data_IF_873548062888
#
_entry.id   IF_873548062888
#
_cell.length_a   1.000
_cell.length_b   1.000
_cell.length_c   1.000
_cell.angle_alpha   90.00
_cell.angle_beta   90.00
_cell.angle_gamma   90.00
#
_symmetry.space_group_name_H-M   'P 1'
#
loop_
_entity.id
_entity.type
_entity.pdbx_description
1 polymer ?
#
# COMPACT_ATOMS: atom_id res chain seq x y z
N UNK A 1 -15.68 4.99 -16.84
CA UNK A 1 -14.74 5.85 -16.23
C UNK A 1 -14.03 7.27 -17.27
N UNK A 2 -14.62 8.38 -16.97
CA UNK A 2 -13.63 9.14 -18.30
C UNK A 2 -12.58 9.08 -18.08
N UNK A 3 -11.39 9.13 -18.97
CA UNK A 3 -10.35 9.54 -19.30
C UNK A 3 -9.07 10.16 -18.17
N UNK A 4 -9.31 11.42 -18.20
CA UNK A 4 -8.64 12.40 -17.17
C UNK A 4 -8.86 11.26 -15.40
N UNK A 5 -9.98 11.18 -15.13
CA UNK A 5 -9.77 10.54 -13.86
C UNK A 5 -9.15 9.09 -13.95
N UNK A 6 -8.88 8.52 -14.55
CA UNK A 6 -8.19 6.93 -14.81
C UNK A 6 -6.73 7.64 -14.58
N UNK A 7 -6.21 8.51 -15.45
CA UNK A 7 -4.80 9.46 -15.87
C UNK A 7 -4.56 9.70 -13.78
N UNK A 8 -5.44 10.42 -13.82
CA UNK A 8 -4.95 10.72 -12.24
C UNK A 8 -5.19 9.88 -10.94
N UNK A 9 -6.00 9.46 -11.09
CA UNK A 9 -6.60 8.08 -10.51
C UNK A 9 -4.85 7.34 -10.42
N UNK A 10 -4.03 6.71 -11.68
CA UNK A 10 -2.89 6.23 -11.94
C UNK A 10 -1.36 6.74 -11.27
N UNK A 11 -1.50 8.19 -11.40
CA UNK A 11 -0.30 8.57 -11.07
C UNK A 11 -0.34 8.59 -8.97
N UNK A 12 -1.63 9.43 -8.51
CA UNK A 12 -1.92 8.80 -7.33
C UNK A 12 -1.41 7.68 -6.85
N UNK A 13 -1.31 6.26 -7.34
CA UNK A 13 -1.08 4.91 -7.00
C UNK A 13 0.44 4.90 -7.32
N UNK A 14 1.00 5.26 -8.52
CA UNK A 14 2.21 5.07 -8.61
C UNK A 14 2.81 5.81 -7.53
N UNK A 15 2.82 7.23 -7.44
CA UNK A 15 3.41 8.34 -5.95
C UNK A 15 3.49 7.31 -4.62
N UNK A 16 2.09 6.89 -4.59
CA UNK A 16 2.14 5.84 -3.43
C UNK A 16 3.02 4.85 -3.83
N UNK A 17 2.87 4.19 -4.56
CA UNK A 17 3.79 3.18 -4.69
C UNK A 17 5.59 3.64 -4.56
N UNK A 18 5.83 4.84 -5.15
CA UNK A 18 6.84 5.16 -4.64
C UNK A 18 7.30 5.71 -3.22
N UNK A 19 5.99 6.32 -2.64
CA UNK A 19 6.31 6.31 -1.67
C UNK A 19 6.53 5.27 -0.65
N UNK A 20 5.84 4.16 -1.09
CA UNK A 20 6.34 3.23 -0.48
C UNK A 20 7.68 2.62 -0.17
N UNK A 21 8.67 3.11 -0.98
CA UNK A 21 9.80 2.40 -1.31
C UNK A 21 10.56 3.37 0.27
N UNK A 22 10.27 4.78 -0.10
CA UNK A 22 11.14 5.34 0.37
C UNK A 22 10.93 5.26 1.94
N UNK A 23 9.33 4.87 2.41
CA UNK A 23 8.91 4.92 3.41
C UNK A 23 9.43 3.37 4.40
N UNK A 24 9.30 2.35 3.49
CA UNK A 24 10.16 1.10 3.96
C UNK A 24 11.65 1.25 4.24
N UNK A 25 12.42 2.06 3.21
CA UNK A 25 13.62 2.29 3.36
C UNK A 25 14.20 2.67 4.83
N UNK A 26 13.28 3.78 4.96
CA UNK A 26 13.53 4.55 6.44
C UNK A 26 13.29 3.60 7.76
N UNK A 27 12.12 3.30 7.73
CA UNK A 27 11.12 2.23 8.63
C UNK A 27 12.67 1.16 9.11
N UNK A 28 13.23 0.74 8.12
CA UNK A 28 14.58 -0.57 7.98
C UNK A 28 15.85 0.64 8.60
N UNK A 29 15.80 1.30 8.04
CA UNK A 29 17.11 2.13 8.65
C UNK A 29 16.82 2.56 10.24
N UNK A 30 15.44 3.18 10.87
CA UNK A 30 15.01 3.56 12.33
C UNK A 30 15.27 2.23 12.51
N UNK A 31 14.28 1.18 12.77
CA UNK A 31 14.24 -0.05 12.90
C UNK A 31 15.48 -0.42 13.47
N UNK A 32 16.54 -0.41 12.83
CA UNK A 32 17.78 -1.69 12.81
C UNK A 32 18.62 0.01 14.24
N UNK A 33 18.18 1.28 13.93
CA UNK A 33 19.44 2.05 14.49
C UNK A 33 18.66 1.79 16.45
N UNK A 34 17.08 1.80 16.25
CA UNK A 34 16.35 1.75 18.15
C UNK A 34 16.24 0.44 18.41
N UNK A 35 16.40 -0.80 17.99
CA UNK A 35 16.24 -2.32 17.97
C UNK A 35 16.88 -3.77 17.76
N UNK A 36 18.21 -2.66 17.19
CA UNK A 36 19.01 -3.88 16.99
C UNK A 36 19.18 -4.26 14.99
N UNK A 37 19.80 -5.51 14.77
CA UNK A 37 19.51 -5.99 13.80
C UNK A 37 18.75 -7.16 13.48
N UNK A 38 17.76 -7.54 12.17
CA UNK A 38 17.01 -7.92 12.25
C UNK A 38 17.51 -9.51 11.42
N UNK A 39 18.68 -9.83 11.90
CA UNK A 39 19.75 -10.86 11.87
C UNK A 39 19.41 -12.19 12.27
N UNK A 40 19.19 -12.42 13.89
CA UNK A 40 19.02 -13.23 14.72
C UNK A 40 18.40 -14.95 13.85
N UNK A 41 17.65 -14.81 13.13
CA UNK A 41 16.61 -16.03 12.21
C UNK A 41 17.09 -16.32 10.83
N UNK A 42 18.05 -15.94 10.08
CA UNK A 42 18.60 -16.57 8.77
C UNK A 42 17.57 -16.25 8.05
N UNK A 43 16.41 -15.50 7.90
CA UNK A 43 15.50 -15.24 6.60
C UNK A 43 16.02 -13.86 6.12
N UNK A 44 16.89 -13.91 4.67
CA UNK A 44 17.43 -12.42 4.13
C UNK A 44 15.90 -11.76 4.20
N UNK A 45 16.16 -10.61 4.61
CA UNK A 45 15.53 -9.28 4.52
C UNK A 45 15.07 -9.22 3.06
N UNK A 46 15.76 -9.07 2.87
CA UNK A 46 15.74 -8.79 0.66
C UNK A 46 14.30 -9.42 0.04
N UNK A 47 14.32 -10.63 0.45
CA UNK A 47 13.89 -11.44 -0.37
C UNK A 47 12.37 -11.18 -0.01
N UNK A 48 11.65 -11.47 1.20
CA UNK A 48 10.79 -11.10 1.68
C UNK A 48 9.80 -9.56 1.53
N UNK A 49 11.16 -8.87 1.72
CA UNK A 49 10.55 -7.17 1.63
C UNK A 49 10.00 -7.32 0.18
N UNK A 50 10.43 -7.59 -0.80
CA UNK A 50 10.20 -7.58 -2.44
C UNK A 50 9.30 -8.45 -2.50
N UNK A 51 8.99 -9.33 -2.13
CA UNK A 51 7.90 -10.18 -2.14
C UNK A 51 6.79 -9.81 -1.55
N UNK A 52 6.57 -8.96 -0.43
CA UNK A 52 5.45 -7.96 0.33
C UNK A 52 5.21 -7.04 -0.29
N UNK A 53 6.28 -6.18 -1.64
CA UNK A 53 5.75 -4.92 -2.19
C UNK A 53 5.24 -5.07 -3.56
N UNK A 54 6.26 -6.49 -4.22
CA UNK A 54 5.09 -6.90 -4.86
C UNK A 54 3.93 -7.52 -5.05
N UNK A 55 3.33 -8.16 -3.82
CA UNK A 55 2.12 -8.52 -3.53
C UNK A 55 1.66 -7.21 -3.20
N UNK A 56 2.00 -6.01 -2.47
CA UNK A 56 1.03 -4.73 -2.28
C UNK A 56 0.95 -3.68 -3.58
N UNK A 57 1.60 -3.94 -4.95
CA UNK A 57 1.45 -3.39 -6.01
C UNK A 57 0.29 -4.18 -6.77
N UNK A 58 0.46 -5.74 -6.89
CA UNK A 58 -0.81 -6.66 -7.77
C UNK A 58 -1.97 -6.20 -7.16
N UNK A 59 -2.00 -6.85 -4.89
CA UNK A 59 -3.63 -6.06 -5.07
C UNK A 59 -3.84 -4.80 -5.19
N UNK A 60 -2.82 -3.52 -5.21
CA UNK A 60 -3.37 -2.53 -5.31
C UNK A 60 -3.64 -2.03 -6.41
N UNK A 61 -3.00 -2.38 -7.56
CA UNK A 61 -3.33 -2.58 -9.03
C UNK A 61 -5.16 -3.10 -9.20
N UNK A 62 -5.34 -4.37 -9.15
CA UNK A 62 -6.66 -4.86 -8.73
C UNK A 62 -7.39 -4.05 -7.80
N UNK A 63 -7.22 -3.75 -7.08
CA UNK A 63 -7.57 -2.06 -6.31
C UNK A 63 -8.44 -0.71 -6.53
N UNK A 64 -7.67 -0.54 -8.02
CA UNK A 64 -7.37 0.35 -9.05
C UNK A 64 -9.11 0.40 -10.13
N UNK A 65 -8.82 -0.72 -10.51
CA UNK A 65 -10.08 -1.40 -11.12
C UNK A 65 -11.24 -1.91 -10.71
N UNK A 66 -11.73 -2.35 -9.35
CA UNK A 66 -12.44 -2.47 -9.01
C UNK A 66 -13.32 -1.69 -8.47
N UNK A 67 -14.70 -1.56 -8.90
CA UNK A 67 -15.54 -0.80 -8.68
C UNK A 67 -16.23 -1.35 -7.36
N UNK A 68 -16.64 0.09 -6.48
CA UNK A 68 -17.50 0.13 -4.72
C UNK A 68 -16.18 0.08 -3.73
N UNK A 69 -16.15 0.45 -2.74
CA UNK A 69 -15.67 1.49 -1.83
C UNK A 69 -15.40 0.13 -0.97
N UNK A 70 -16.77 -0.86 -0.73
CA UNK A 70 -16.57 -2.12 0.14
C UNK A 70 -15.80 -3.39 -0.73
N UNK A 71 -15.96 -3.63 -1.57
CA UNK A 71 -15.01 -4.30 -2.29
C UNK A 71 -13.47 -4.23 -2.06
N UNK A 72 -13.26 -2.97 -2.45
CA UNK A 72 -12.07 -2.19 -2.29
C UNK A 72 -11.07 -2.03 -0.89
N UNK A 73 -11.98 -2.27 0.23
CA UNK A 73 -11.67 -2.50 1.82
C UNK A 73 -11.60 -3.72 2.20
N UNK A 74 -12.33 -4.68 1.34
CA UNK A 74 -11.90 -6.03 1.36
C UNK A 74 -10.72 -6.67 1.10
N UNK A 75 -10.55 -6.32 -0.39
CA UNK A 75 -9.40 -6.42 -0.90
C UNK A 75 -7.82 -6.42 -0.14
N UNK A 76 -7.96 -5.17 0.28
CA UNK A 76 -6.98 -4.80 1.54
C UNK A 76 -6.92 -4.93 2.57
N UNK A 77 -8.45 -5.48 3.44
CA UNK A 77 -8.33 -6.26 4.52
C UNK A 77 -7.48 -7.72 4.36
N UNK A 78 -8.09 -8.32 3.33
CA UNK A 78 -7.89 -10.02 2.49
C UNK A 78 -6.04 -9.44 2.14
N UNK A 79 -5.48 -8.85 2.22
CA UNK A 79 -4.04 -8.68 1.82
C UNK A 79 -3.27 -8.67 2.86
N UNK A 80 -3.83 -7.73 3.69
CA UNK A 80 -3.49 -7.76 5.00
C UNK A 80 -3.74 -8.95 6.11
N UNK A 81 -4.68 -9.66 5.60
CA UNK A 81 -4.79 -11.40 6.03
C UNK A 81 -3.70 -12.14 5.66
N UNK A 82 -3.21 -11.74 4.07
CA UNK A 82 -2.66 -12.89 4.16
C UNK A 82 -0.81 -12.78 4.29
N UNK A 83 -0.83 -11.22 4.40
CA UNK A 83 0.45 -10.87 5.13
C UNK A 83 0.42 -11.66 6.83
N UNK A 84 -0.47 -11.13 7.28
CA UNK A 84 0.05 -11.96 8.76
C UNK A 84 -0.47 -13.26 9.20
N UNK A 85 -0.98 -13.92 7.65
CA UNK A 85 -0.83 -15.13 8.18
C UNK A 85 0.78 -15.93 7.49
N UNK A 86 1.00 -15.48 6.56
CA UNK A 86 2.32 -15.81 6.07
C UNK A 86 3.76 -15.20 6.98
N UNK A 87 3.78 -14.58 8.06
CA UNK A 87 4.37 -14.26 9.19
C UNK A 87 4.31 -14.63 10.28
N UNK A 88 3.19 -14.78 10.42
CA UNK A 88 2.35 -15.54 12.03
C UNK A 88 2.66 -17.20 12.20
N UNK A 89 3.15 -17.64 12.99
CA UNK A 89 3.77 -17.13 14.30
C UNK A 89 5.10 -16.80 14.35
N UNK A 90 6.13 -17.25 13.32
CA UNK A 90 7.49 -17.31 13.05
C UNK A 90 8.26 -15.69 13.03
N UNK A 91 7.32 -14.56 12.33
CA UNK A 91 8.06 -13.57 12.89
C UNK A 91 6.75 -12.14 12.46
N UNK A 92 6.78 -12.04 13.90
CA UNK A 92 5.53 -11.46 14.42
C UNK A 92 5.90 -9.24 14.33
N UNK A 93 7.04 -9.33 14.36
CA UNK A 93 7.51 -7.76 13.94
C UNK A 93 7.16 -7.24 12.87
N UNK A 94 7.81 -8.29 11.92
CA UNK A 94 7.65 -8.30 10.46
C UNK A 94 6.23 -8.29 10.07
N UNK A 95 5.22 -9.14 10.60
CA UNK A 95 3.68 -9.23 10.40
C UNK A 95 3.37 -8.05 10.23
N UNK A 96 3.54 -7.13 12.15
CA UNK A 96 3.10 -5.95 12.07
C UNK A 96 3.58 -4.83 11.42
N UNK A 97 4.85 -4.82 11.40
CA UNK A 97 5.60 -3.44 10.71
C UNK A 97 5.21 -3.53 8.75
N UNK A 98 5.03 -5.05 8.34
CA UNK A 98 4.34 -5.15 6.67
C UNK A 98 2.56 -4.93 6.56
N UNK A 99 2.07 -5.64 7.70
CA UNK A 99 1.05 -5.11 7.40
C UNK A 99 0.23 -3.63 7.61
N UNK A 100 0.73 -3.25 8.66
CA UNK A 100 0.72 -1.56 9.14
C UNK A 100 0.92 -0.71 7.46
N UNK A 101 2.07 -1.13 6.99
CA UNK A 101 2.58 -0.11 5.76
C UNK A 101 1.93 -0.27 4.85
N UNK A 102 1.50 -1.99 4.20
CA UNK A 102 0.72 -2.22 3.26
C UNK A 102 -0.60 -1.70 3.55
N UNK A 103 -1.35 -1.58 4.67
CA UNK A 103 -2.83 -1.02 4.78
C UNK A 103 -2.99 0.32 4.66
N UNK A 104 -2.23 1.48 5.36
CA UNK A 104 -1.55 2.53 5.72
C UNK A 104 -1.55 3.18 4.12
N UNK A 105 -0.49 2.58 3.17
CA UNK A 105 0.04 3.34 2.26
C UNK A 105 -1.29 2.48 1.21
N UNK A 106 -2.06 1.59 1.07
CA UNK A 106 -3.52 1.48 0.24
C UNK A 106 -4.16 2.28 0.63
N UNK A 107 -4.90 2.45 1.73
CA UNK A 107 -6.21 3.25 2.39
C UNK A 107 -5.79 4.95 1.78
N UNK A 108 -4.32 5.68 1.82
CA UNK A 108 -3.77 6.66 1.40
C UNK A 108 -4.03 6.96 0.07
N UNK A 109 -3.46 5.51 -0.51
CA UNK A 109 -4.18 6.07 -2.23
C UNK A 109 -5.27 5.94 -2.82
N UNK A 110 -6.05 4.98 -2.00
CA UNK A 110 -7.63 5.20 -1.92
C UNK A 110 -8.31 6.45 -1.71
N UNK A 111 -7.91 6.56 -0.31
CA UNK A 111 -8.26 8.34 0.33
C UNK A 111 -7.60 9.38 -0.79
N UNK A 112 -6.66 9.49 -1.44
CA UNK A 112 -5.81 10.85 -2.12
C UNK A 112 -6.71 10.52 -3.83
N UNK A 113 -7.20 9.30 -4.04
CA UNK A 113 -7.40 8.96 -5.48
C UNK A 113 -9.23 9.51 -5.29
N UNK A 114 -9.60 9.03 -4.24
CA UNK A 114 -10.80 9.64 -4.15
C UNK A 114 -11.38 11.35 -3.68
N UNK A 115 -10.36 11.99 -3.00
CA UNK A 115 -10.28 13.65 -3.01
C UNK A 115 -9.80 14.28 -4.36
N UNK A 116 -9.08 14.01 -5.28
CA UNK A 116 -8.68 13.92 -6.28
C UNK A 116 -9.65 13.89 -7.46
N UNK A 117 -10.80 12.63 -7.24
CA UNK A 117 -11.93 12.18 -8.10
C UNK A 117 -12.79 13.15 -7.91
N UNK A 118 -12.89 13.64 -6.70
CA UNK A 118 -14.17 14.73 -6.10
C UNK A 118 -13.24 16.23 -6.97
N UNK A 119 -12.33 16.78 -6.48
CA UNK A 119 -12.13 17.80 -7.52
C UNK A 119 -12.30 17.79 -8.63
N UNK A 120 -11.94 16.94 -9.57
CA UNK A 120 -12.12 16.73 -10.35
C UNK A 120 -13.22 17.14 -10.59
N UNK A 121 -14.47 16.77 -10.34
CA UNK A 121 -16.04 16.18 -10.39
C UNK A 121 -16.17 17.92 -10.46
N UNK A 122 -15.94 18.62 -9.13
CA UNK A 122 -16.41 19.71 -8.82
C UNK A 122 -16.19 20.82 -9.68
N UNK A 123 -14.85 20.95 -10.19
CA UNK A 123 -14.49 21.93 -10.85
C UNK A 123 -15.34 21.98 -12.66
N UNK A 124 -15.56 20.59 -12.43
CA UNK A 124 -16.49 20.40 -14.01
C UNK A 124 -18.00 21.19 -13.62
N UNK A 125 -18.83 21.04 -13.07
CA UNK A 125 -19.87 21.70 -12.22
C UNK A 125 -19.87 22.82 -12.16
N UNK A 126 -18.70 23.77 -12.14
CA UNK A 126 -18.77 25.23 -12.23
C UNK A 126 -18.51 25.78 -13.70
N UNK A 127 -18.32 24.88 -14.57
CA UNK A 127 -17.49 25.44 -15.97
C UNK A 127 -18.75 25.91 -16.61
N UNK A 128 -18.94 26.67 -17.03
CA UNK A 128 -20.12 27.40 -17.76
C UNK A 128 -21.02 27.08 -18.98
#
# INVERSE_FOLDING_TARGET
MPLRKVIAGLSVYLLVGALYVVVHDFAVVFYKAHMGGFTDRGVGIGVTAELTFYFFIVVNAAVFFIPGLSAKLVSIALMVSVILLYFLPDNPVRAMAYSALTSVMSLLALSVRWMVEQQISRRWQEAP
#
